data_IF_477921066681
#
_entry.id   IF_477921066681
#
_cell.length_a   1.000
_cell.length_b   1.000
_cell.length_c   1.000
_cell.angle_alpha   90.00
_cell.angle_beta   90.00
_cell.angle_gamma   90.00
#
_symmetry.space_group_name_H-M   'P 1'
#
loop_
_entity.id
_entity.type
_entity.pdbx_description
1 polymer ?
#
# COMPACT_ATOMS: atom_id res chain seq x y z
N UNK A 1 -13.10 2.70 -20.44
CA UNK A 1 -13.56 1.85 -19.45
C UNK A 1 -13.64 2.96 -18.51
N UNK A 2 -15.14 3.41 -17.59
CA UNK A 2 -15.10 4.04 -16.25
C UNK A 2 -14.12 3.41 -15.82
N UNK A 3 -13.20 4.27 -14.70
CA UNK A 3 -12.45 4.15 -13.81
C UNK A 3 -13.17 4.86 -12.19
N UNK A 4 -13.16 4.11 -11.38
CA UNK A 4 -13.47 4.95 -10.10
C UNK A 4 -11.74 5.17 -9.64
N UNK A 5 -11.43 6.62 -9.17
CA UNK A 5 -11.21 7.26 -8.43
C UNK A 5 -11.03 7.04 -7.14
N UNK A 6 -10.40 7.12 -5.92
CA UNK A 6 -10.34 7.77 -4.56
C UNK A 6 -10.03 9.16 -4.67
N UNK A 7 -10.67 9.74 -3.85
CA UNK A 7 -9.66 11.61 -3.84
C UNK A 7 -10.76 11.85 -2.31
N UNK A 8 -9.95 12.83 -1.93
CA UNK A 8 -10.11 13.74 -0.75
C UNK A 8 -10.60 14.88 -0.78
N UNK A 9 -10.80 15.69 0.43
CA UNK A 9 -10.62 17.10 0.07
C UNK A 9 -9.69 17.39 1.20
N UNK A 10 -8.52 18.57 0.58
CA UNK A 10 -7.48 18.94 1.27
C UNK A 10 -7.48 20.25 1.25
N UNK A 11 -7.55 20.95 2.18
CA UNK A 11 -7.91 22.45 2.06
C UNK A 11 -8.78 23.24 0.77
N UNK A 12 -9.79 22.87 0.58
CA UNK A 12 -10.85 23.33 0.03
C UNK A 12 -10.22 22.95 -1.59
N UNK A 13 -9.42 22.26 -1.69
CA UNK A 13 -9.01 21.71 -3.06
C UNK A 13 -9.50 19.95 -2.80
N UNK A 14 -9.54 18.99 -3.96
CA UNK A 14 -9.81 17.79 -4.05
C UNK A 14 -8.47 16.86 -4.81
N UNK A 15 -7.69 16.12 -3.73
CA UNK A 15 -6.80 15.57 -4.32
C UNK A 15 -7.00 13.98 -3.99
N UNK A 16 -5.99 13.55 -5.04
CA UNK A 16 -6.31 12.09 -5.34
C UNK A 16 -5.55 10.79 -4.63
N UNK A 17 -5.82 10.14 -4.06
CA UNK A 17 -5.59 8.88 -3.09
C UNK A 17 -5.15 7.49 -3.78
N UNK A 18 -3.63 7.61 -3.25
CA UNK A 18 -2.88 6.49 -4.43
C UNK A 18 -2.90 5.25 -3.26
N UNK A 19 -2.66 5.99 -1.98
CA UNK A 19 -2.13 4.79 -0.76
C UNK A 19 -3.19 4.76 0.12
N UNK A 20 -3.37 3.63 1.30
CA UNK A 20 -3.99 4.25 2.44
C UNK A 20 -3.50 5.01 3.40
N UNK A 21 -2.26 5.57 2.92
CA UNK A 21 -1.44 6.10 3.90
C UNK A 21 -1.98 7.48 3.04
N UNK A 22 -2.72 7.90 2.14
CA UNK A 22 -2.81 9.50 1.80
C UNK A 22 -4.22 9.73 2.04
N UNK A 23 -4.79 8.93 2.79
CA UNK A 23 -6.13 9.18 3.40
C UNK A 23 -6.15 9.09 4.62
N UNK A 24 -5.87 10.80 5.26
CA UNK A 24 -6.17 11.15 6.06
C UNK A 24 -7.12 10.94 7.61
N UNK A 25 -6.69 11.68 8.70
CA UNK A 25 -7.32 10.55 9.99
C UNK A 25 -8.70 11.05 10.13
N UNK A 26 -9.72 11.04 9.05
CA UNK A 26 -10.55 12.06 8.97
C UNK A 26 -10.81 13.16 8.92
N UNK A 27 -11.14 13.51 7.11
CA UNK A 27 -11.50 14.88 6.92
C UNK A 27 -12.57 15.32 7.55
N UNK A 28 -13.22 16.77 7.42
CA UNK A 28 -12.24 17.61 7.47
C UNK A 28 -12.10 18.36 8.72
N UNK A 29 -11.31 17.60 9.80
CA UNK A 29 -10.62 18.54 10.91
C UNK A 29 -9.31 18.66 11.05
N UNK A 30 -8.40 19.62 10.46
CA UNK A 30 -7.23 20.03 10.50
C UNK A 30 -6.50 20.13 11.99
N UNK A 31 -7.60 19.30 13.03
CA UNK A 31 -6.98 19.65 13.98
C UNK A 31 -7.04 18.86 15.44
N UNK A 32 -6.32 17.09 15.01
CA UNK A 32 -6.35 16.76 16.48
C UNK A 32 -7.68 15.83 16.89
N UNK A 33 -7.63 15.34 18.52
CA UNK A 33 -8.96 14.49 18.38
C UNK A 33 -10.17 15.33 18.66
N UNK A 34 -11.12 15.21 17.66
CA UNK A 34 -12.32 15.78 18.04
C UNK A 34 -13.32 15.33 19.10
N UNK A 35 -14.20 16.06 19.62
CA UNK A 35 -14.70 15.62 20.73
C UNK A 35 -15.89 14.69 20.57
N UNK A 36 -16.26 13.25 20.91
CA UNK A 36 -16.89 12.50 20.39
C UNK A 36 -16.47 11.15 19.55
N UNK A 37 -15.25 11.56 18.99
CA UNK A 37 -14.30 10.47 18.44
C UNK A 37 -13.64 9.89 19.25
N UNK A 38 -12.71 8.62 18.76
CA UNK A 38 -11.93 7.60 19.67
C UNK A 38 -11.10 7.39 18.67
N UNK A 39 -9.39 7.67 19.06
CA UNK A 39 -8.19 7.07 18.15
C UNK A 39 -7.42 5.98 19.08
N UNK A 40 -6.63 5.45 18.59
CA UNK A 40 -5.66 4.42 18.72
C UNK A 40 -4.81 4.64 17.93
N UNK A 41 -3.58 4.12 18.75
CA UNK A 41 -2.51 3.56 17.52
C UNK A 41 -2.66 2.19 17.29
N UNK A 42 -2.66 1.69 15.71
CA UNK A 42 -2.76 0.82 15.13
C UNK A 42 -1.62 1.03 13.95
N UNK A 43 -0.97 -0.16 13.89
CA UNK A 43 0.33 -0.41 12.92
C UNK A 43 1.09 0.91 12.98
N UNK A 44 1.42 1.45 14.24
CA UNK A 44 2.52 2.47 14.74
C UNK A 44 1.66 3.92 14.03
N UNK A 45 0.52 4.08 13.15
CA UNK A 45 -0.23 5.29 13.35
C UNK A 45 -1.10 5.20 14.13
N UNK A 46 -1.86 6.88 14.24
CA UNK A 46 -2.81 7.24 15.24
C UNK A 46 -3.89 7.09 14.31
N UNK A 47 -4.14 5.97 14.47
CA UNK A 47 -5.93 5.81 13.69
C UNK A 47 -7.25 6.52 14.12
N UNK A 48 -8.70 6.70 13.77
CA UNK A 48 -9.67 6.90 14.14
C UNK A 48 -10.14 5.78 14.61
N UNK A 49 -11.48 5.30 15.34
CA UNK A 49 -11.23 3.78 15.58
C UNK A 49 -13.04 3.67 16.04
N UNK A 50 -13.89 2.77 15.56
CA UNK A 50 -15.35 2.78 15.32
C UNK A 50 -15.96 2.85 16.86
N UNK A 51 -16.57 3.76 17.43
CA UNK A 51 -17.06 3.62 18.10
C UNK A 51 -18.41 4.25 17.95
N UNK A 52 -19.57 3.63 19.37
CA UNK A 52 -20.80 3.61 18.94
C UNK A 52 -21.40 4.17 20.85
N UNK A 53 -22.10 5.22 20.67
CA UNK A 53 -22.48 5.54 21.40
C UNK A 53 -21.62 6.07 22.53
N UNK A 54 -20.85 6.66 22.32
CA UNK A 54 -18.93 7.12 22.93
C UNK A 54 -18.53 5.48 23.76
N UNK A 55 -18.87 4.57 22.96
CA UNK A 55 -18.04 3.22 23.30
C UNK A 55 -17.60 3.01 22.12
N UNK A 56 -15.68 2.11 22.21
CA UNK A 56 -15.39 2.13 21.29
C UNK A 56 -15.29 0.17 21.19
N UNK A 57 -15.77 0.58 19.67
CA UNK A 57 -16.02 -1.20 19.21
C UNK A 57 -15.19 -2.16 19.56
N UNK A 58 -15.41 -3.55 19.18
CA UNK A 58 -14.20 -4.55 19.06
C UNK A 58 -14.85 -5.35 18.32
N UNK A 59 -14.02 -5.89 17.58
CA UNK A 59 -14.34 -7.51 17.09
C UNK A 59 -14.34 -8.64 18.04
N UNK A 60 -15.04 -9.58 17.95
CA UNK A 60 -14.96 -10.46 18.46
C UNK A 60 -13.58 -10.98 18.95
N UNK A 61 -12.47 -10.86 18.29
CA UNK A 61 -11.54 -11.45 18.34
C UNK A 61 -10.25 -10.17 19.57
N UNK A 62 -11.28 -9.41 19.74
CA UNK A 62 -10.60 -7.79 20.57
C UNK A 62 -10.02 -6.90 19.69
N UNK A 63 -9.87 -7.08 18.70
CA UNK A 63 -9.89 -5.96 17.71
C UNK A 63 -10.38 -4.60 17.69
N UNK A 64 -9.83 -3.55 17.26
CA UNK A 64 -10.53 -2.13 17.00
C UNK A 64 -10.77 -2.47 15.51
N UNK A 65 -11.97 -1.24 15.03
CA UNK A 65 -12.19 -1.51 13.43
C UNK A 65 -11.32 0.17 13.21
N UNK A 66 -10.82 0.17 12.39
CA UNK A 66 -10.18 1.78 12.12
C UNK A 66 -11.32 2.38 10.95
N UNK A 67 -11.32 3.70 10.95
CA UNK A 67 -12.43 4.36 10.47
C UNK A 67 -11.61 5.21 9.31
N UNK A 68 -12.22 5.15 8.26
CA UNK A 68 -11.34 5.76 6.92
C UNK A 68 -12.83 6.13 6.09
N UNK A 69 -12.53 7.48 5.85
CA UNK A 69 -13.61 8.41 5.01
C UNK A 69 -13.02 9.15 3.65
N UNK A 70 -13.73 8.52 2.40
CA UNK A 70 -13.12 9.17 1.15
C UNK A 70 -14.10 9.04 -0.15
N UNK A 71 -13.77 9.54 -0.56
CA UNK A 71 -14.93 9.82 -2.03
C UNK A 71 -14.54 9.21 -3.09
N UNK A 72 -15.75 8.27 -3.11
CA UNK A 72 -15.48 7.82 -5.00
C UNK A 72 -15.86 8.55 -5.78
N UNK A 73 -15.18 8.76 -6.69
CA UNK A 73 -15.35 9.20 -8.21
C UNK A 73 -15.28 8.83 -9.60
N UNK A 74 -16.09 8.96 -10.60
CA UNK A 74 -16.25 7.87 -11.67
C UNK A 74 -15.21 9.26 -12.87
N UNK A 75 -14.62 8.68 -13.45
CA UNK A 75 -13.67 9.43 -14.51
C UNK A 75 -14.34 9.94 -15.72
N UNK A 76 -15.64 9.83 -15.90
CA UNK A 76 -16.15 9.60 -16.92
C UNK A 76 -17.54 11.03 -16.34
N UNK A 77 -17.58 10.64 -15.45
CA UNK A 77 -19.03 11.57 -14.32
C UNK A 77 -19.00 12.24 -13.70
N UNK A 78 -17.55 12.36 -13.18
CA UNK A 78 -17.09 12.94 -12.04
C UNK A 78 -17.77 13.00 -10.45
N UNK A 79 -18.16 14.04 -10.47
CA UNK A 79 -18.70 13.84 -8.73
C UNK A 79 -20.55 14.14 -9.26
N UNK A 80 -20.80 14.47 -10.75
CA UNK A 80 -22.49 14.43 -10.90
C UNK A 80 -23.29 13.14 -11.18
N UNK A 81 -22.70 11.85 -10.96
CA UNK A 81 -23.54 10.36 -10.80
C UNK A 81 -23.11 9.97 -9.77
N UNK A 82 -24.08 9.12 -8.86
CA UNK A 82 -24.17 8.06 -8.28
C UNK A 82 -23.07 7.14 -8.75
N UNK A 83 -21.90 6.70 -8.13
CA UNK A 83 -20.61 5.47 -7.76
C UNK A 83 -21.08 4.70 -6.59
N UNK A 84 -20.53 3.41 -7.40
CA UNK A 84 -21.34 2.10 -6.67
C UNK A 84 -20.09 2.17 -5.57
N UNK A 85 -20.00 1.89 -4.10
CA UNK A 85 -19.31 1.41 -3.48
C UNK A 85 -18.29 0.01 -3.85
N UNK A 86 -17.58 -0.80 -4.20
CA UNK A 86 -17.25 -1.99 -4.00
C UNK A 86 -16.68 -2.68 -2.98
N UNK A 87 -17.41 -3.60 -2.32
CA UNK A 87 -16.58 -4.79 -1.07
C UNK A 87 -15.04 -4.34 -0.81
N UNK A 88 -15.12 -4.13 0.31
CA UNK A 88 -13.81 -4.10 0.30
C UNK A 88 -12.86 -5.66 1.71
N UNK A 89 -14.48 -6.66 1.12
CA UNK A 89 -13.74 -7.94 1.54
C UNK A 89 -14.74 -9.30 1.02
N UNK A 90 -14.74 -10.15 0.50
CA UNK A 90 -15.27 -11.71 0.83
C UNK A 90 -16.09 -11.39 1.85
N UNK A 91 -17.68 -12.17 1.97
CA UNK A 91 -17.92 -12.53 3.14
C UNK A 91 -19.66 -12.86 2.91
N UNK A 92 -20.21 -12.23 4.09
CA UNK A 92 -21.99 -12.49 4.08
C UNK A 92 -21.95 -10.94 4.89
N UNK A 93 -23.25 -10.60 4.60
CA UNK A 93 -23.85 -9.15 4.42
C UNK A 93 -25.00 -9.22 5.64
N UNK A 94 -24.51 -8.23 6.71
CA UNK A 94 -25.95 -7.94 7.18
C UNK A 94 -26.35 -6.04 6.84
N UNK A 95 -27.99 -5.41 6.42
CA UNK A 95 -28.17 -4.42 5.61
C UNK A 95 -29.13 -4.02 6.90
N UNK A 96 -29.10 -2.67 7.28
CA UNK A 96 -29.81 -1.82 7.55
C UNK A 96 -30.15 -0.46 6.87
N UNK A 97 -31.27 -0.79 5.81
CA UNK A 97 -31.41 -0.40 4.87
C UNK A 97 -32.05 1.17 5.14
N UNK A 98 -32.23 1.71 6.88
CA UNK A 98 -32.77 2.80 7.13
C UNK A 98 -31.55 3.70 7.26
N UNK A 99 -30.43 3.15 7.73
CA UNK A 99 -29.33 3.68 8.28
C UNK A 99 -28.64 3.87 7.03
N UNK A 100 -28.42 2.88 6.02
CA UNK A 100 -27.58 2.88 4.48
C UNK A 100 -26.27 1.70 5.32
N UNK A 101 -26.29 0.96 6.00
CA UNK A 101 -25.12 0.41 6.62
C UNK A 101 -25.22 -1.19 6.72
N UNK A 102 -24.05 -1.05 5.88
CA UNK A 102 -23.99 -2.71 5.43
C UNK A 102 -22.64 -3.13 6.32
N UNK A 103 -22.58 -4.50 6.87
CA UNK A 103 -21.96 -4.94 7.30
C UNK A 103 -21.31 -6.15 6.58
N UNK A 104 -20.25 -6.71 6.74
CA UNK A 104 -19.64 -7.61 6.34
C UNK A 104 -19.02 -8.75 7.10
N UNK A 105 -19.49 -9.72 7.13
CA UNK A 105 -18.80 -11.11 8.11
C UNK A 105 -18.32 -11.87 7.35
N UNK A 106 -17.35 -12.77 7.94
CA UNK A 106 -16.35 -13.90 7.42
C UNK A 106 -17.87 -14.58 7.33
N UNK A 107 -18.40 -15.22 8.52
CA UNK A 107 -19.39 -16.20 8.19
C UNK A 107 -20.74 -15.53 9.19
N UNK A 108 -21.97 -16.82 9.04
CA UNK A 108 -23.16 -16.14 9.57
C UNK A 108 -23.67 -17.39 10.19
N UNK A 109 -24.61 -17.71 11.56
CA UNK A 109 -24.54 -16.14 12.14
C UNK A 109 -23.45 -15.14 12.84
N UNK A 110 -22.86 -15.95 13.19
CA UNK A 110 -21.80 -16.01 14.51
C UNK A 110 -20.48 -15.31 13.88
N UNK A 111 -20.07 -14.95 12.77
CA UNK A 111 -18.70 -14.85 12.07
C UNK A 111 -18.36 -13.29 12.88
N UNK A 112 -16.89 -13.76 12.52
CA UNK A 112 -16.14 -11.85 12.69
C UNK A 112 -17.15 -10.86 11.70
N UNK A 113 -16.90 -9.63 12.75
CA UNK A 113 -16.92 -8.52 11.15
C UNK A 113 -15.50 -8.20 10.64
N UNK A 114 -15.41 -7.82 9.39
CA UNK A 114 -14.58 -7.79 8.55
C UNK A 114 -14.49 -6.16 8.62
N UNK A 115 -15.59 -5.96 7.70
CA UNK A 115 -16.08 -4.48 7.68
C UNK A 115 -17.55 -3.44 7.57
N UNK A 116 -17.11 -2.60 8.25
CA UNK A 116 -18.87 -2.35 7.90
C UNK A 116 -18.71 -0.91 6.96
N UNK A 117 -19.01 -0.61 6.45
CA UNK A 117 -19.27 0.42 5.52
C UNK A 117 -20.68 1.41 5.17
N UNK A 118 -21.01 2.58 5.52
CA UNK A 118 -21.86 3.68 6.42
C UNK A 118 -22.17 4.36 4.91
N UNK A 119 -23.27 5.20 4.78
CA UNK A 119 -24.22 5.97 3.92
C UNK A 119 -24.20 5.48 2.32
N UNK A 120 -24.78 4.81 2.44
CA UNK A 120 -25.12 3.73 1.69
C UNK A 120 -26.98 4.52 0.87
N UNK A 121 -26.98 4.26 -0.37
CA UNK A 121 -28.44 4.23 -0.95
C UNK A 121 -28.53 2.92 -1.57
N UNK A 122 -29.07 2.04 -0.47
CA UNK A 122 -30.07 0.89 -0.67
C UNK A 122 -31.15 0.67 -1.70
N UNK A 123 -31.74 1.73 -1.69
CA UNK A 123 -33.23 1.75 -2.04
C UNK A 123 -33.05 1.45 -3.84
N UNK A 124 -33.66 0.13 -4.07
CA UNK A 124 -33.40 -0.43 -5.30
C UNK A 124 -32.46 -1.22 -5.86
N UNK A 125 -31.36 -1.48 -4.71
CA UNK A 125 -29.96 -2.56 -5.00
C UNK A 125 -30.62 -3.62 -4.39
N UNK A 126 -30.28 -4.66 -5.13
CA UNK A 126 -30.66 -5.91 -4.72
C UNK A 126 -29.45 -6.91 -4.15
N UNK A 127 -29.65 -6.66 -3.19
CA UNK A 127 -28.71 -7.19 -1.88
C UNK A 127 -29.57 -7.04 -0.37
N UNK A 128 -29.23 -8.46 -0.13
CA UNK A 128 -30.35 -8.86 1.08
C UNK A 128 -29.45 -8.76 2.67
N UNK A 129 -30.37 -9.10 3.29
CA UNK A 129 -29.32 -9.90 4.58
C UNK A 129 -29.12 -11.43 4.46
N UNK A 130 -27.77 -11.46 4.79
CA UNK A 130 -27.17 -12.73 4.42
C UNK A 130 -26.68 -13.11 2.98
N UNK A 131 -27.00 -12.33 1.99
CA UNK A 131 -26.22 -12.50 0.67
C UNK A 131 -24.68 -12.91 1.13
N UNK A 132 -24.26 -14.08 0.11
CA UNK A 132 -22.42 -13.74 -0.17
C UNK A 132 -22.48 -12.31 -1.06
N UNK A 133 -20.93 -11.89 -1.12
CA UNK A 133 -20.33 -10.71 -1.38
C UNK A 133 -18.83 -10.94 -1.51
N UNK A 134 -18.67 -10.24 -2.89
CA UNK A 134 -17.16 -10.73 -3.06
C UNK A 134 -16.40 -9.48 -3.08
N UNK A 135 -15.27 -9.68 -2.93
CA UNK A 135 -14.01 -8.38 -2.73
C UNK A 135 -14.38 -7.67 -4.30
N UNK A 136 -14.66 -6.64 -4.40
CA UNK A 136 -15.28 -5.61 -5.05
C UNK A 136 -16.47 -5.82 -5.68
N UNK A 137 -17.71 -6.38 -5.49
CA UNK A 137 -19.07 -6.47 -5.69
C UNK A 137 -19.53 -5.01 -5.37
N UNK A 138 -20.14 -4.58 -6.12
CA UNK A 138 -20.83 -3.99 -5.71
C UNK A 138 -21.93 -3.97 -4.51
N UNK A 139 -22.04 -2.78 -3.62
CA UNK A 139 -23.01 -3.17 -2.48
C UNK A 139 -23.48 -2.45 -2.75
N UNK A 140 -24.02 -1.25 -3.27
CA UNK A 140 -24.88 0.16 -3.14
C UNK A 140 -24.41 1.12 -3.73
N UNK A 141 -25.11 2.48 -3.52
CA UNK A 141 -24.80 3.51 -4.13
C UNK A 141 -24.10 4.41 -2.91
N UNK A 142 -22.62 5.23 -3.45
CA UNK A 142 -22.57 5.68 -2.46
C UNK A 142 -23.41 7.14 -2.25
N UNK A 143 -23.77 7.55 -0.75
CA UNK A 143 -24.69 8.88 -0.67
C UNK A 143 -24.32 9.58 0.59
N UNK A 144 -25.25 10.49 0.87
CA UNK A 144 -25.06 11.32 2.28
C UNK A 144 -25.21 10.98 2.94
N UNK A 145 -25.41 11.61 4.71
CA UNK A 145 -26.10 10.78 5.37
C UNK A 145 -27.42 10.76 5.35
N UNK A 146 -28.12 9.59 6.00
CA UNK A 146 -29.93 9.84 5.68
C UNK A 146 -30.11 8.99 4.40
N UNK A 147 -29.34 7.93 3.95
CA UNK A 147 -30.30 7.07 3.34
C UNK A 147 -30.84 7.36 1.89
N UNK A 148 -29.48 8.18 1.13
CA UNK A 148 -29.90 9.05 -0.18
C UNK A 148 -30.87 10.05 -0.87
N UNK A 149 -30.48 11.15 0.24
CA UNK A 149 -31.22 12.09 -0.02
C UNK A 149 -29.61 13.12 -0.95
N UNK A 150 -29.36 13.20 -1.77
CA UNK A 150 -28.11 13.62 -2.41
C UNK A 150 -27.77 15.11 -2.65
N UNK A 151 -28.88 15.96 -1.68
CA UNK A 151 -28.90 16.89 -1.51
C UNK A 151 -28.66 17.84 -0.44
N UNK A 152 -28.42 16.91 0.66
CA UNK A 152 -28.65 17.39 1.68
C UNK A 152 -27.34 17.25 3.08
N UNK A 153 -26.68 16.72 2.27
CA UNK A 153 -25.43 15.68 2.73
C UNK A 153 -23.88 15.68 1.59
N UNK A 154 -22.52 16.45 1.98
CA UNK A 154 -21.81 15.50 1.05
C UNK A 154 -21.78 14.55 0.96
N UNK A 155 -21.74 13.83 -0.27
CA UNK A 155 -21.61 12.52 -0.75
C UNK A 155 -20.24 11.65 -0.35
N UNK A 156 -19.94 10.89 0.29
CA UNK A 156 -18.53 9.97 0.75
C UNK A 156 -19.18 8.56 1.34
N UNK A 157 -18.25 7.94 1.18
CA UNK A 157 -18.25 6.66 1.86
C UNK A 157 -17.06 6.46 3.04
N UNK A 158 -17.62 5.87 3.66
CA UNK A 158 -17.17 5.81 5.37
C UNK A 158 -16.85 4.16 5.41
N UNK A 159 -15.84 3.69 5.65
CA UNK A 159 -15.26 2.02 6.11
C UNK A 159 -14.64 2.09 7.41
N UNK A 160 -15.38 1.47 8.04
CA UNK A 160 -15.15 0.68 9.65
C UNK A 160 -14.60 -0.74 9.24
N UNK A 161 -13.06 -0.65 9.06
CA UNK A 161 -12.17 -2.05 8.71
C UNK A 161 -11.76 -2.38 10.13
N UNK A 162 -11.81 -4.01 10.52
CA UNK A 162 -11.59 -4.49 11.52
C UNK A 162 -9.77 -4.66 11.42
N UNK A 163 -8.86 -4.50 12.14
CA UNK A 163 -7.68 -3.88 12.30
C UNK A 163 -6.69 -5.11 12.09
N UNK A 164 -7.26 -6.60 12.66
CA UNK A 164 -6.66 -7.64 12.26
C UNK A 164 -6.83 -8.03 10.65
N UNK A 165 -7.21 -7.36 9.66
CA UNK A 165 -7.46 -7.06 8.47
C UNK A 165 -7.04 -6.24 7.69
N UNK A 166 -6.58 -4.66 8.06
CA UNK A 166 -6.11 -3.69 7.60
C UNK A 166 -5.29 -3.93 6.03
N UNK A 167 -4.65 -4.68 6.28
CA UNK A 167 -4.12 -5.06 4.88
C UNK A 167 -4.82 -5.66 3.70
N UNK A 168 -5.63 -6.22 4.16
CA UNK A 168 -7.00 -6.28 3.13
C UNK A 168 -7.38 -4.95 2.48
N UNK A 169 -8.01 -3.81 3.42
CA UNK A 169 -8.23 -2.24 3.26
C UNK A 169 -7.05 -1.77 2.31
N UNK A 170 -5.67 -1.57 2.40
CA UNK A 170 -5.16 -0.76 2.19
C UNK A 170 -4.61 -2.13 0.84
N UNK A 171 -4.78 -3.51 0.61
CA UNK A 171 -4.83 -3.64 -0.90
C UNK A 171 -6.27 -3.14 -1.52
N UNK A 172 -7.25 -2.74 -1.03
CA UNK A 172 -8.72 -2.08 -1.69
C UNK A 172 -8.55 -1.00 -1.92
N UNK A 173 -7.25 -0.39 -1.33
CA UNK A 173 -7.44 1.50 -2.06
C UNK A 173 -6.68 1.24 -3.26
N UNK A 174 -5.45 0.63 -3.12
CA UNK A 174 -4.39 0.10 -4.19
C UNK A 174 -5.36 -0.38 -5.92
N UNK A 175 -6.41 -1.38 -5.16
CA UNK A 175 -7.03 -1.89 -6.22
C UNK A 175 -7.91 -1.34 -7.25
N UNK A 176 -8.66 -0.22 -6.52
CA UNK A 176 -9.37 0.97 -6.77
C UNK A 176 -8.27 2.24 -7.74
N UNK A 177 -7.66 2.36 -7.28
CA UNK A 177 -6.57 3.57 -7.97
C UNK A 177 -5.86 2.60 -9.21
N UNK A 178 -5.84 1.73 -9.15
CA UNK A 178 -4.64 1.12 -9.88
C UNK A 178 -5.72 1.18 -11.54
N UNK A 179 -7.16 0.38 -10.57
CA UNK A 179 -8.14 -0.23 -11.55
C UNK A 179 -8.48 -1.50 -11.75
N UNK A 180 -7.44 -2.21 -10.71
CA UNK A 180 -8.21 -3.03 -10.65
C UNK A 180 -9.63 -3.80 -10.36
N UNK A 181 -9.93 -3.03 -9.34
CA UNK A 181 -11.75 -2.65 -9.17
C UNK A 181 -12.61 -1.60 -10.23
N UNK A 182 -13.53 -1.80 -10.48
CA UNK A 182 -14.15 -0.51 -11.73
C UNK A 182 -15.30 -0.44 -11.71
N UNK A 183 -16.52 0.20 -12.24
CA UNK A 183 -17.24 0.65 -11.71
C UNK A 183 -17.97 -0.63 -13.35
N UNK A 184 -17.41 -0.92 -14.21
CA UNK A 184 -17.45 -1.92 -15.31
C UNK A 184 -17.50 -3.22 -15.40
N UNK A 185 -15.90 -3.35 -14.85
CA UNK A 185 -15.72 -4.97 -14.61
C UNK A 185 -15.56 -5.68 -13.18
N UNK A 186 -15.99 -6.36 -12.37
CA UNK A 186 -16.09 -7.01 -11.83
C UNK A 186 -15.39 -8.41 -12.10
N UNK A 187 -14.34 -8.93 -11.27
CA UNK A 187 -14.19 -10.26 -11.90
C UNK A 187 -14.94 -11.39 -11.83
N UNK A 188 -16.20 -11.22 -13.08
CA UNK A 188 -17.19 -12.47 -13.16
C UNK A 188 -16.69 -12.79 -14.75
N UNK A 189 -15.76 -14.00 -14.60
CA UNK A 189 -15.20 -14.91 -15.65
C UNK A 189 -14.10 -15.52 -16.06
N UNK A 190 -13.75 -16.44 -15.63
CA UNK A 190 -12.28 -17.12 -16.25
C UNK A 190 -12.20 -18.41 -15.73
N UNK A 191 -11.67 -19.82 -16.02
CA UNK A 191 -12.56 -20.74 -17.35
C UNK A 191 -13.17 -21.81 -16.06
N UNK A 192 -14.38 -22.41 -16.30
CA UNK A 192 -15.12 -23.34 -15.91
C UNK A 192 -14.33 -24.44 -14.95
N UNK A 193 -14.62 -24.08 -13.68
CA UNK A 193 -13.63 -25.17 -13.01
C UNK A 193 -14.81 -26.58 -12.78
N UNK A 194 -14.53 -27.92 -13.44
CA UNK A 194 -14.92 -29.18 -13.41
C UNK A 194 -15.32 -28.87 -11.92
N UNK A 195 -16.98 -29.64 -12.33
CA UNK A 195 -17.20 -30.17 -10.93
C UNK A 195 -16.63 -31.18 -9.88
N UNK A 196 -15.63 -30.43 -8.89
CA UNK A 196 -15.32 -31.88 -7.74
C UNK A 196 -16.50 -31.03 -6.55
N UNK A 197 -17.04 -32.32 -5.74
CA UNK A 197 -17.85 -32.00 -4.91
C UNK A 197 -17.06 -32.39 -3.38
N UNK A 198 -17.32 -30.71 -2.54
CA UNK A 198 -17.08 -30.28 -1.22
C UNK A 198 -17.59 -31.43 -0.39
N UNK A 199 -17.15 -32.36 -0.18
CA UNK A 199 -17.34 -33.54 1.02
C UNK A 199 -17.36 -32.14 2.80
N UNK A 200 -18.42 -32.19 3.14
CA UNK A 200 -17.41 -32.14 4.58
C UNK A 200 -17.18 -33.24 5.39
N UNK A 201 -16.27 -32.70 6.34
CA UNK A 201 -16.13 -33.21 7.19
C UNK A 201 -16.85 -33.31 8.38
N UNK A 202 -17.66 -34.28 8.87
CA UNK A 202 -18.50 -34.11 10.42
C UNK A 202 -17.48 -34.85 11.06
N UNK A 203 -17.85 -34.50 12.29
CA UNK A 203 -17.30 -35.32 13.51
C UNK A 203 -16.20 -36.47 13.60
N UNK A 204 -14.84 -36.60 14.15
CA UNK A 204 -14.80 -37.67 15.11
C UNK A 204 -13.42 -37.21 15.93
N UNK A 205 -13.74 -37.64 17.70
CA UNK A 205 -12.20 -38.02 18.40
C UNK A 205 -13.21 -39.32 19.12
N UNK A 206 -12.14 -40.10 19.31
CA UNK A 206 -10.32 -40.27 19.36
C UNK A 206 -10.22 -41.76 19.32
N UNK A 207 -8.89 -42.05 18.35
CA UNK A 207 -8.21 -43.41 18.60
C UNK A 207 -7.14 -43.05 18.05
N UNK A 208 -5.73 -43.37 18.75
CA UNK A 208 -4.55 -43.50 18.87
C UNK A 208 -3.76 -44.07 17.50
N UNK A 209 -2.51 -43.35 17.63
CA UNK A 209 -1.23 -44.38 16.79
C UNK A 209 -0.78 -44.41 15.45
N UNK A 210 0.09 -43.59 14.76
CA UNK A 210 1.49 -44.16 14.79
C UNK A 210 1.69 -43.28 13.21
N UNK A 211 2.96 -43.27 12.33
CA UNK A 211 4.08 -42.15 12.45
C UNK A 211 3.59 -41.20 11.71
N UNK A 212 4.72 -39.82 11.77
CA UNK A 212 4.59 -38.61 11.22
C UNK A 212 5.13 -38.73 10.11
N UNK A 213 4.82 -38.26 9.15
CA UNK A 213 5.60 -38.31 7.47
C UNK A 213 6.42 -36.69 7.16
N UNK A 214 7.50 -37.23 7.12
CA UNK A 214 8.65 -36.24 6.62
C UNK A 214 8.17 -34.68 6.24
N UNK A 215 8.97 -33.85 6.43
CA UNK A 215 8.67 -32.53 5.98
C UNK A 215 8.99 -32.47 4.51
N UNK A 216 8.26 -32.00 3.94
CA UNK A 216 8.11 -31.50 1.89
C UNK A 216 9.57 -31.15 2.01
N UNK A 217 10.18 -31.35 0.63
CA UNK A 217 11.01 -30.78 1.14
C UNK A 217 11.48 -29.20 0.01
N UNK A 218 11.89 -28.37 0.81
CA UNK A 218 11.88 -26.62 -0.24
C UNK A 218 11.83 -26.54 -1.58
N UNK A 219 11.39 -25.93 -2.53
CA UNK A 219 11.55 -26.05 -4.01
C UNK A 219 11.60 -27.00 -4.70
N UNK A 220 11.34 -27.98 -4.71
CA UNK A 220 10.85 -29.37 -5.48
C UNK A 220 9.82 -28.95 -6.62
N UNK A 221 9.15 -28.08 -6.22
CA UNK A 221 8.20 -27.18 -7.35
C UNK A 221 8.51 -25.63 -7.86
N UNK A 222 9.92 -25.76 -7.49
CA UNK A 222 10.40 -24.23 -7.96
C UNK A 222 9.68 -23.31 -7.36
N UNK A 223 9.34 -23.05 -5.92
CA UNK A 223 8.83 -22.23 -5.03
C UNK A 223 8.86 -22.76 -3.93
N UNK A 224 9.04 -21.60 -2.92
CA UNK A 224 9.30 -21.53 -1.57
C UNK A 224 8.23 -20.75 -1.13
N UNK A 225 7.71 -21.32 0.06
CA UNK A 225 6.61 -21.11 1.03
C UNK A 225 6.59 -21.47 2.68
N UNK A 226 5.61 -20.36 3.01
CA UNK A 226 5.79 -20.75 4.59
C UNK A 226 5.32 -22.48 4.88
N UNK A 227 5.72 -22.91 5.94
CA UNK A 227 5.85 -24.12 6.60
C UNK A 227 7.00 -25.12 5.81
N UNK A 228 7.66 -24.79 4.69
CA UNK A 228 9.06 -25.82 4.22
C UNK A 228 9.94 -25.25 5.44
N UNK A 229 10.67 -26.25 4.93
CA UNK A 229 12.56 -26.30 5.14
C UNK A 229 13.20 -26.75 4.69
N UNK A 230 15.11 -26.35 4.55
CA UNK A 230 15.70 -26.60 3.69
C UNK A 230 16.96 -25.23 3.22
N UNK A 231 17.88 -25.83 2.67
CA UNK A 231 18.96 -25.10 2.21
C UNK A 231 18.31 -23.10 1.35
N UNK A 232 17.55 -23.74 0.86
CA UNK A 232 16.99 -22.90 -0.23
C UNK A 232 16.19 -21.76 0.60
N UNK A 233 15.46 -22.22 1.63
CA UNK A 233 14.92 -21.19 2.42
C UNK A 233 16.19 -20.55 3.40
N UNK A 234 17.02 -20.95 4.03
CA UNK A 234 18.39 -20.31 4.51
C UNK A 234 18.98 -19.12 3.29
N UNK A 235 18.86 -19.55 2.10
CA UNK A 235 19.35 -18.91 1.34
C UNK A 235 18.43 -17.54 0.77
N UNK A 236 17.25 -17.81 0.84
CA UNK A 236 16.59 -16.49 0.75
C UNK A 236 16.32 -15.61 2.24
N UNK A 237 16.53 -16.35 3.53
CA UNK A 237 16.70 -15.25 4.28
C UNK A 237 17.89 -14.72 4.30
N UNK A 238 18.96 -14.95 4.13
CA UNK A 238 20.01 -14.42 3.73
C UNK A 238 19.47 -13.50 2.76
N UNK A 239 19.83 -13.64 1.83
CA UNK A 239 19.31 -12.74 0.94
C UNK A 239 18.22 -11.56 1.35
N UNK A 240 17.61 -11.96 2.12
CA UNK A 240 16.13 -10.88 2.54
C UNK A 240 16.95 -9.74 3.80
N UNK A 241 17.39 -10.32 4.49
CA UNK A 241 18.45 -9.45 5.54
C UNK A 241 19.39 -9.15 4.87
N UNK A 242 20.55 -9.55 3.87
CA UNK A 242 21.12 -8.66 2.97
C UNK A 242 20.19 -7.42 2.48
N UNK A 243 19.43 -7.53 1.77
CA UNK A 243 18.74 -6.13 1.27
C UNK A 243 17.47 -5.53 2.42
N UNK A 244 18.14 -5.93 3.94
CA UNK A 244 17.32 -5.27 4.89
C UNK A 244 15.74 -5.39 5.09
N UNK A 245 15.34 -6.21 4.29
CA UNK A 245 13.86 -6.77 4.95
C UNK A 245 13.66 -7.42 5.87
N UNK A 246 13.35 -6.99 6.68
CA UNK A 246 13.00 -7.46 8.36
C UNK A 246 11.60 -7.78 8.57
N UNK A 247 11.09 -8.78 9.49
CA UNK A 247 10.01 -8.95 9.81
C UNK A 247 9.11 -8.12 10.59
N UNK A 248 7.67 -7.58 10.38
CA UNK A 248 6.93 -6.70 11.24
C UNK A 248 7.06 -6.13 11.61
N UNK A 249 7.91 -6.33 12.70
CA UNK A 249 8.71 -5.40 13.99
C UNK A 249 9.85 -4.81 13.89
N UNK A 250 10.38 -4.97 12.29
CA UNK A 250 11.51 -4.92 12.54
C UNK A 250 12.78 -5.71 12.69
N UNK A 251 12.35 -6.86 12.92
CA UNK A 251 13.55 -7.47 13.46
C UNK A 251 13.93 -8.39 12.40
N UNK A 252 15.78 -8.62 12.25
CA UNK A 252 16.31 -9.23 11.46
C UNK A 252 16.03 -10.60 11.58
N UNK A 253 15.62 -11.72 10.15
CA UNK A 253 15.22 -13.00 10.38
C UNK A 253 16.30 -13.99 10.78
N UNK A 254 16.33 -14.92 11.56
CA UNK A 254 17.41 -15.76 11.77
C UNK A 254 17.02 -17.26 10.35
N UNK A 255 18.78 -17.06 9.81
CA UNK A 255 18.56 -17.69 8.54
C UNK A 255 18.43 -19.17 9.57
N UNK A 256 17.73 -19.99 9.92
CA UNK A 256 17.43 -21.49 10.65
C UNK A 256 17.21 -22.47 9.54
N UNK A 257 16.68 -21.67 8.16
CA UNK A 257 16.43 -23.25 7.12
C UNK A 257 15.14 -23.13 7.06
N UNK A 258 14.23 -22.50 7.92
CA UNK A 258 12.82 -22.68 8.74
C UNK A 258 11.58 -21.55 7.94
N UNK A 259 11.10 -21.51 6.76
CA UNK A 259 9.75 -20.67 6.16
C UNK A 259 9.30 -20.57 7.13
N UNK A 260 9.22 -19.58 8.43
CA UNK A 260 8.27 -19.50 9.36
C UNK A 260 7.50 -18.01 8.61
N UNK A 261 6.86 -17.52 10.27
CA UNK A 261 6.20 -16.37 9.94
C UNK A 261 6.50 -15.05 9.19
N UNK A 262 7.89 -15.42 9.94
CA UNK A 262 9.03 -13.74 10.12
C UNK A 262 9.23 -14.03 8.63
N UNK A 263 9.77 -14.58 8.05
CA UNK A 263 10.47 -15.12 6.99
C UNK A 263 9.32 -14.61 5.77
N UNK A 264 8.50 -14.96 5.80
CA UNK A 264 6.78 -14.62 4.87
C UNK A 264 6.85 -12.71 5.81
N UNK A 265 6.77 -12.43 6.29
CA UNK A 265 6.35 -11.19 6.39
C UNK A 265 7.67 -10.58 5.70
N UNK A 266 8.75 -10.81 6.34
CA UNK A 266 10.09 -10.08 5.40
C UNK A 266 10.16 -10.54 3.98
N UNK A 267 9.64 -11.37 3.51
CA UNK A 267 9.44 -11.69 1.67
C UNK A 267 8.28 -10.82 1.48
N UNK A 268 7.37 -10.61 2.16
CA UNK A 268 6.24 -9.93 1.57
C UNK A 268 6.61 -7.96 1.55
N UNK A 269 7.41 -7.97 2.35
CA UNK A 269 7.86 -6.57 2.70
C UNK A 269 8.84 -6.21 1.54
N UNK A 270 9.88 -7.58 0.73
CA UNK A 270 10.67 -7.41 -0.40
C UNK A 270 9.75 -7.57 -1.55
N UNK A 271 8.11 -8.20 -1.70
CA UNK A 271 7.32 -8.32 -2.98
C UNK A 271 6.87 -6.95 -2.82
N UNK A 272 6.76 -5.95 -1.64
CA UNK A 272 5.97 -4.80 -2.10
C UNK A 272 6.66 -3.84 -2.76
N UNK A 273 8.14 -3.90 -1.99
CA UNK A 273 9.19 -2.75 -2.36
C UNK A 273 9.40 -3.60 -3.95
N UNK A 274 9.67 -4.30 -4.26
CA UNK A 274 9.84 -5.11 -5.57
C UNK A 274 8.80 -4.86 -6.44
N UNK A 275 7.64 -4.23 -6.62
CA UNK A 275 6.49 -3.88 -6.91
C UNK A 275 5.81 -5.66 -7.61
N UNK A 276 6.03 -6.62 -6.53
CA UNK A 276 5.55 -8.04 -7.46
C UNK A 276 4.47 -8.25 -6.35
N UNK A 277 3.43 -9.43 -6.41
CA UNK A 277 2.39 -9.39 -5.97
C UNK A 277 2.73 -10.23 -4.53
N UNK A 278 2.39 -9.74 -3.66
CA UNK A 278 2.64 -9.23 -2.17
C UNK A 278 1.93 -10.94 -1.32
N UNK A 279 2.49 -12.00 -1.55
CA UNK A 279 1.64 -12.84 -1.03
C UNK A 279 2.34 -13.84 0.10
N UNK A 280 3.81 -13.29 0.29
CA UNK A 280 4.38 -14.30 0.86
C UNK A 280 5.00 -15.47 0.27
N UNK A 281 4.83 -15.88 -1.08
CA UNK A 281 5.38 -16.92 -1.87
C UNK A 281 6.89 -16.84 -2.46
N UNK A 282 7.66 -17.04 -2.65
CA UNK A 282 9.24 -17.20 -3.15
C UNK A 282 9.12 -17.99 -4.32
N UNK A 283 8.10 -17.18 -5.59
CA UNK A 283 7.87 -18.04 -6.76
C UNK A 283 8.77 -17.46 -8.16
N UNK A 284 8.79 -18.25 -9.18
CA UNK A 284 9.72 -17.56 -9.64
C UNK A 284 9.83 -15.91 -10.28
N UNK A 285 8.78 -15.05 -10.67
CA UNK A 285 8.90 -13.83 -10.21
C UNK A 285 10.01 -13.36 -9.55
N UNK A 286 9.91 -13.64 -7.94
CA UNK A 286 10.25 -13.24 -6.47
C UNK A 286 11.61 -13.48 -6.75
N UNK A 287 12.18 -14.89 -7.04
CA UNK A 287 13.30 -15.36 -7.49
C UNK A 287 14.11 -14.75 -8.35
N UNK A 288 13.81 -14.31 -9.53
CA UNK A 288 14.26 -13.59 -10.32
C UNK A 288 14.73 -12.63 -9.87
N UNK A 289 13.34 -11.14 -9.02
CA UNK A 289 13.85 -10.43 -8.22
C UNK A 289 15.22 -10.31 -7.53
N UNK A 290 14.95 -11.11 -6.87
CA UNK A 290 16.20 -11.19 -5.34
C UNK A 290 17.31 -11.46 -6.50
N UNK A 291 17.63 -12.34 -7.35
CA UNK A 291 18.47 -12.70 -8.14
C UNK A 291 19.28 -11.27 -8.83
N UNK A 292 18.24 -10.82 -9.79
CA UNK A 292 18.91 -9.67 -10.27
C UNK A 292 19.42 -8.22 -9.03
N UNK A 293 18.51 -8.29 -7.67
CA UNK A 293 19.12 -7.46 -6.52
C UNK A 293 20.23 -7.90 -6.68
N UNK A 294 20.46 -9.16 -6.03
CA UNK A 294 21.78 -9.18 -6.03
C UNK A 294 23.22 -9.32 -6.84
N UNK A 295 22.59 -8.78 -8.36
CA UNK A 295 23.25 -8.72 -9.13
C UNK A 295 23.61 -6.85 -10.06
N UNK A 296 23.28 -6.21 -9.53
CA UNK A 296 22.97 -5.33 -9.39
C UNK A 296 24.11 -4.05 -8.69
N UNK A 297 25.23 -2.99 -9.13
CA UNK A 297 25.56 -2.52 -8.77
C UNK A 297 24.96 -1.48 -7.37
N UNK A 298 25.69 -1.45 -5.99
CA UNK A 298 24.37 -0.47 -5.25
C UNK A 298 25.31 0.99 -5.90
N UNK A 299 24.50 2.18 -5.26
CA UNK A 299 24.28 3.40 -5.23
C UNK A 299 26.11 3.90 -4.83
N UNK A 300 26.83 3.10 -3.71
CA UNK A 300 28.12 3.48 -3.49
C UNK A 300 29.16 2.76 -3.95
N UNK A 301 28.44 1.96 -5.45
CA UNK A 301 29.29 1.32 -6.39
C UNK A 301 30.04 2.58 -7.25
N UNK A 302 30.62 2.82 -8.04
CA UNK A 302 31.35 3.42 -9.01
C UNK A 302 30.70 3.25 -9.99
N UNK A 303 30.73 1.79 -10.62
CA UNK A 303 29.69 2.17 -12.09
C UNK A 303 28.23 2.29 -11.80
N UNK A 304 27.68 1.97 -10.48
CA UNK A 304 26.31 2.88 -10.70
C UNK A 304 25.90 3.94 -11.47
N UNK A 305 24.73 4.17 -12.21
CA UNK A 305 24.63 5.09 -13.19
C UNK A 305 24.41 6.80 -12.05
N UNK A 306 23.81 6.42 -10.85
CA UNK A 306 23.79 7.53 -10.29
C UNK A 306 24.26 7.39 -8.92
N UNK A 307 25.26 7.02 -8.92
CA UNK A 307 26.70 6.80 -8.30
C UNK A 307 27.13 8.43 -8.19
N UNK A 308 27.50 9.10 -8.74
CA UNK A 308 27.68 10.51 -8.82
C UNK A 308 26.81 11.56 -8.34
N UNK A 309 25.66 11.48 -7.93
CA UNK A 309 24.62 12.03 -7.31
C UNK A 309 24.71 11.81 -5.77
N UNK A 310 24.90 10.11 -5.49
CA UNK A 310 24.95 9.95 -4.36
C UNK A 310 26.04 9.76 -2.69
N UNK A 311 27.52 10.32 -4.32
CA UNK A 311 28.58 10.80 -3.59
C UNK A 311 28.34 12.44 -2.84
N UNK A 312 27.54 13.06 -4.31
CA UNK A 312 27.23 14.48 -3.58
C UNK A 312 26.29 14.33 -2.05
N UNK A 313 25.37 13.46 -2.19
CA UNK A 313 24.64 13.57 -1.18
C UNK A 313 25.51 13.12 0.47
N UNK A 314 26.54 12.01 0.02
CA UNK A 314 27.08 11.71 1.53
C UNK A 314 28.36 12.68 1.62
N UNK A 315 28.59 13.74 0.53
CA UNK A 315 29.35 14.96 0.72
C UNK A 315 28.59 16.26 1.65
N UNK A 316 26.99 15.97 1.34
CA UNK A 316 26.02 16.75 1.52
C UNK A 316 26.25 16.49 3.24
N UNK A 317 25.34 15.34 3.72
CA UNK A 317 25.57 15.10 4.86
C UNK A 317 26.69 15.12 5.94
N UNK A 318 27.49 15.20 5.18
CA UNK A 318 29.22 14.80 5.84
C UNK A 318 29.31 16.68 6.90
N UNK A 319 29.36 17.39 5.92
CA UNK A 319 29.14 19.05 5.94
C UNK A 319 28.64 19.40 7.06
N UNK A 320 27.49 18.12 7.09
CA UNK A 320 26.47 18.74 8.46
C UNK A 320 26.79 18.33 10.02
N UNK A 321 27.99 17.61 9.20
CA UNK A 321 28.76 17.21 10.76
C UNK A 321 28.05 16.25 11.84
N UNK A 322 28.88 16.50 13.04
CA UNK A 322 28.14 15.62 14.37
C UNK A 322 26.74 15.80 14.65
N UNK A 323 25.92 17.26 14.37
CA UNK A 323 25.21 17.53 14.84
C UNK A 323 23.69 17.08 13.47
N UNK A 324 24.48 16.29 12.66
CA UNK A 324 23.26 15.84 11.80
C UNK A 324 22.97 14.50 12.59
N UNK A 325 23.45 14.10 13.57
CA UNK A 325 22.81 13.15 14.78
C UNK A 325 23.09 11.49 14.10
N UNK A 326 23.55 10.75 13.28
CA UNK A 326 23.87 9.98 12.22
C UNK A 326 25.05 8.94 13.50
N UNK A 327 24.86 7.75 13.94
CA UNK A 327 25.54 7.18 14.84
C UNK A 327 26.58 6.29 14.20
N UNK A 328 26.74 6.60 12.94
CA UNK A 328 27.90 5.81 12.25
C UNK A 328 27.91 6.19 10.61
N UNK A 329 28.88 6.06 10.18
CA UNK A 329 29.09 5.96 8.83
C UNK A 329 28.17 5.35 7.83
N UNK A 330 28.28 4.61 8.16
CA UNK A 330 27.10 3.24 7.99
C UNK A 330 25.70 3.99 7.87
N UNK A 331 25.60 4.16 8.52
CA UNK A 331 24.01 5.47 8.62
C UNK A 331 24.31 6.48 7.95
N UNK A 332 25.14 7.10 7.70
CA UNK A 332 25.13 8.16 6.61
C UNK A 332 25.05 7.99 5.22
N UNK A 333 25.63 6.54 5.24
CA UNK A 333 25.74 6.34 3.60
C UNK A 333 24.29 5.61 3.65
N UNK A 334 22.89 5.29 4.16
CA UNK A 334 22.24 4.45 3.86
C UNK A 334 21.13 6.13 4.07
N UNK A 335 21.34 7.09 4.75
CA UNK A 335 20.62 8.24 4.81
C UNK A 335 20.76 8.62 2.97
N UNK A 336 21.88 8.52 2.97
CA UNK A 336 22.63 9.40 1.39
C UNK A 336 21.93 8.48 0.02
N UNK A 337 22.14 7.12 0.34
CA UNK A 337 21.18 6.39 -0.60
C UNK A 337 19.88 7.12 -0.74
N UNK A 338 19.19 6.90 0.73
CA UNK A 338 17.79 7.22 0.19
C UNK A 338 17.48 8.70 -0.33
N UNK A 339 18.29 9.67 0.09
CA UNK A 339 18.35 10.77 -0.11
C UNK A 339 18.22 11.05 -1.70
N UNK A 340 18.82 10.06 -2.28
CA UNK A 340 19.51 10.19 -3.81
C UNK A 340 18.09 9.64 -4.11
N UNK A 341 17.32 8.74 -3.81
CA UNK A 341 16.45 7.77 -4.63
C UNK A 341 15.63 9.47 -4.70
N UNK A 342 15.03 9.60 -3.54
CA UNK A 342 14.02 11.08 -3.07
C UNK A 342 14.34 12.33 -4.23
N UNK A 343 15.68 12.92 -4.14
CA UNK A 343 16.07 13.59 -5.01
C UNK A 343 15.19 13.04 -5.94
N UNK A 344 16.21 12.10 -6.93
CA UNK A 344 15.77 12.10 -8.25
C UNK A 344 14.32 11.50 -8.83
N UNK A 345 13.43 10.99 -7.49
CA UNK A 345 11.80 10.87 -8.00
C UNK A 345 11.59 12.33 -7.81
N UNK A 346 11.77 13.01 -7.01
CA UNK A 346 11.75 14.81 -7.11
C UNK A 346 12.09 15.62 -8.09
N UNK A 347 12.80 14.97 -9.12
CA UNK A 347 13.45 15.46 -10.81
C UNK A 347 14.40 16.45 -10.37
N UNK A 348 15.08 16.34 -8.82
CA UNK A 348 16.64 16.73 -9.08
C UNK A 348 17.33 15.91 -10.30
N UNK A 349 18.22 16.54 -10.61
CA UNK A 349 19.55 16.29 -11.93
C UNK A 349 20.64 16.03 -10.66
N UNK A 350 20.83 16.90 -9.79
CA UNK A 350 22.06 16.74 -8.99
C UNK A 350 21.48 17.11 -7.51
N UNK A 351 22.82 17.18 -6.47
CA UNK A 351 22.17 17.56 -5.68
C UNK A 351 23.25 18.66 -4.75
N UNK A 352 23.24 19.94 -4.78
CA UNK A 352 24.14 20.95 -4.50
C UNK A 352 24.30 21.27 -2.77
N UNK A 353 23.40 20.96 -2.20
CA UNK A 353 23.22 20.92 -0.92
C UNK A 353 22.73 20.10 -0.23
N UNK A 354 22.53 19.62 0.83
CA UNK A 354 22.27 18.90 1.99
C UNK A 354 21.87 19.63 3.28
N UNK A 355 20.19 20.19 3.70
CA UNK A 355 19.77 20.63 4.92
C UNK A 355 19.31 20.22 5.89
N UNK A 356 19.32 20.10 7.23
CA UNK A 356 18.76 19.92 8.08
C UNK A 356 16.83 20.76 7.87
N UNK A 357 15.82 19.58 8.33
CA UNK A 357 14.92 20.56 9.02
C UNK A 357 15.12 21.19 9.98
N UNK A 358 13.98 22.18 10.10
CA UNK A 358 14.41 23.30 11.71
C UNK A 358 13.94 22.34 12.87
N UNK A 359 13.09 21.38 12.72
CA UNK A 359 13.50 20.31 14.12
C UNK A 359 14.51 19.16 13.88
N UNK A 360 14.82 19.12 13.27
CA UNK A 360 15.98 18.39 12.73
C UNK A 360 15.45 16.93 12.27
N UNK A 361 14.88 16.74 12.05
CA UNK A 361 13.91 15.28 12.24
C UNK A 361 13.82 14.78 10.82
N UNK A 362 13.97 16.09 9.53
CA UNK A 362 14.23 15.82 8.30
C UNK A 362 15.56 15.74 7.44
N UNK A 363 15.84 15.30 6.45
CA UNK A 363 16.82 15.87 5.49
C UNK A 363 16.19 16.75 4.40
N UNK A 364 16.65 17.63 3.55
CA UNK A 364 16.95 17.88 2.67
C UNK A 364 17.92 18.24 1.66
N UNK A 365 17.84 17.63 0.20
CA UNK A 365 18.49 17.53 -0.94
C UNK A 365 17.79 18.56 -1.76
N UNK A 366 18.68 19.77 -1.88
CA UNK A 366 18.47 21.13 -2.69
C UNK A 366 19.76 21.40 -3.90
N UNK A 367 19.05 21.65 -4.85
CA UNK A 367 19.60 21.99 -6.11
C UNK A 367 19.18 23.26 -6.49
N UNK A 368 20.50 24.46 -6.69
CA UNK A 368 20.37 25.43 -6.82
C UNK A 368 20.94 25.67 -5.60
N UNK A 369 21.08 27.43 -5.70
CA UNK A 369 21.27 28.48 -4.08
C UNK A 369 20.05 27.95 -3.46
N UNK A 370 20.81 27.96 -1.45
CA UNK A 370 19.70 27.67 -0.61
C UNK A 370 18.94 29.11 -0.43
N UNK A 371 19.03 29.99 -0.71
CA UNK A 371 18.47 31.36 -0.77
C UNK A 371 17.83 32.01 -2.61
N UNK A 372 18.08 30.60 -3.32
CA UNK A 372 17.35 30.86 -4.80
C UNK A 372 15.44 30.53 -4.38
N UNK A 373 14.70 31.28 -4.58
CA UNK A 373 13.59 30.92 -5.09
C UNK A 373 13.27 30.20 -5.86
N UNK A 374 14.02 29.83 -7.03
CA UNK A 374 13.82 29.08 -7.73
C UNK A 374 14.89 27.62 -7.41
N UNK A 375 15.40 27.17 -5.91
CA UNK A 375 15.82 25.95 -5.91
C UNK A 375 15.09 24.74 -6.29
N UNK A 376 14.79 24.10 -6.22
CA UNK A 376 14.47 22.16 -6.20
C UNK A 376 15.10 21.72 -5.68
N UNK A 377 13.73 21.32 -4.70
CA UNK A 377 14.36 20.02 -3.66
C UNK A 377 13.43 18.93 -3.30
N UNK A 378 13.77 17.83 -2.72
CA UNK A 378 13.57 16.38 -1.88
C UNK A 378 13.79 16.97 -0.46
N UNK A 379 12.59 15.89 0.03
CA UNK A 379 12.51 15.90 1.22
C UNK A 379 12.26 14.49 1.91
N UNK A 380 13.40 13.86 2.92
CA UNK A 380 13.46 12.62 3.50
C UNK A 380 12.58 12.69 5.00
N UNK A 381 12.19 11.58 5.70
CA UNK A 381 12.73 11.81 7.32
C UNK A 381 13.89 11.26 7.59
N UNK A 382 14.66 11.84 8.36
CA UNK A 382 16.12 10.98 8.64
C UNK A 382 15.94 9.87 9.42
N UNK A 383 15.63 9.35 9.79
CA UNK A 383 15.29 8.71 11.28
C UNK A 383 15.17 7.14 9.99
N UNK A 384 13.84 7.48 9.33
CA UNK A 384 13.34 6.65 7.88
C UNK A 384 14.68 6.56 7.37
N UNK A 385 15.30 7.81 6.54
CA UNK A 385 16.95 7.19 5.56
C UNK A 385 17.86 6.65 6.42
N UNK A 386 17.94 6.44 7.58
CA UNK A 386 19.37 6.12 8.46
C UNK A 386 18.78 4.58 8.49
N UNK A 387 17.92 4.00 8.81
CA UNK A 387 17.16 2.80 9.28
C UNK A 387 16.83 1.77 7.29
N UNK A 388 17.12 2.63 6.31
CA UNK A 388 16.35 2.08 4.97
C UNK A 388 17.64 1.65 4.10
N UNK A 389 17.86 0.39 4.33
CA UNK A 389 18.97 -0.18 3.77
C UNK A 389 19.12 0.85 1.74
N UNK A 390 20.57 0.74 2.04
CA UNK A 390 21.14 0.82 0.60
C UNK A 390 20.38 0.48 -0.52
N UNK A 391 20.30 -1.34 -0.36
CA UNK A 391 19.56 -2.00 -1.81
C UNK A 391 18.44 -1.52 -1.62
N UNK A 392 17.43 -1.37 -0.76
CA UNK A 392 16.34 -1.13 -0.85
C UNK A 392 16.43 0.53 -1.81
N UNK A 393 16.76 1.51 -1.31
CA UNK A 393 17.09 2.73 -1.94
C UNK A 393 17.47 2.51 -3.91
N UNK A 394 18.62 1.83 -3.87
CA UNK A 394 19.78 1.56 -4.94
C UNK A 394 18.48 0.73 -5.93
N UNK A 395 17.50 0.25 -5.39
CA UNK A 395 16.78 -0.94 -6.16
C UNK A 395 15.11 -0.18 -6.43
N UNK A 396 14.67 0.75 -5.73
CA UNK A 396 13.25 1.69 -5.69
C UNK A 396 13.88 2.86 -7.04
N UNK A 397 15.48 3.33 -6.99
CA UNK A 397 15.57 3.87 -8.00
C UNK A 397 15.88 3.50 -9.41
N UNK A 398 16.27 1.73 -9.18
CA UNK A 398 16.16 1.59 -10.86
C UNK A 398 14.59 1.35 -11.42
N UNK A 399 13.86 0.61 -10.35
CA UNK A 399 12.57 0.25 -10.85
C UNK A 399 12.01 2.09 -11.27
N UNK A 400 12.12 3.07 -10.99
CA UNK A 400 11.45 4.24 -11.29
C UNK A 400 11.92 4.82 -12.57
N UNK A 401 13.31 4.45 -12.91
CA UNK A 401 14.00 4.70 -14.01
C UNK A 401 13.55 4.25 -15.14
N UNK A 402 13.39 2.67 -15.01
CA UNK A 402 12.16 1.88 -15.84
C UNK A 402 11.15 2.12 -15.90
N UNK A 403 10.40 2.53 -15.23
CA UNK A 403 8.73 3.01 -15.36
C UNK A 403 9.44 4.66 -16.34
N UNK A 404 9.67 5.41 -15.97
CA UNK A 404 9.78 6.40 -16.66
C UNK A 404 9.83 6.25 -18.21
N UNK A 405 11.09 4.97 -18.73
CA UNK A 405 11.37 4.38 -19.48
C UNK A 405 10.39 4.12 -20.67
N UNK A 406 9.42 3.92 -19.90
CA UNK A 406 8.96 2.76 -20.35
C UNK A 406 7.60 4.29 -21.00
N UNK A 407 7.31 5.13 -20.28
CA UNK A 407 6.78 6.44 -19.97
C UNK A 407 6.67 7.16 -21.45
N UNK A 408 7.81 7.14 -21.17
CA UNK A 408 8.57 8.28 -22.71
C UNK A 408 8.40 7.72 -24.04
N UNK A 409 8.33 5.95 -23.86
CA UNK A 409 8.25 5.20 -25.12
C UNK A 409 7.24 5.13 -25.49
N UNK A 410 5.76 5.29 -24.80
CA UNK A 410 4.72 5.37 -24.97
C UNK A 410 3.89 6.69 -25.35
N UNK A 411 4.81 7.69 -25.39
CA UNK A 411 3.97 8.93 -26.24
C UNK A 411 4.09 9.05 -27.80
N UNK A 412 3.06 9.12 -28.78
CA UNK A 412 3.58 9.19 -29.60
C UNK A 412 3.92 10.80 -30.24
N UNK A 413 4.64 10.48 -31.04
CA UNK A 413 5.58 11.63 -31.85
C UNK A 413 4.65 12.55 -32.57
N UNK A 414 3.78 13.70 -32.15
CA UNK A 414 2.86 14.62 -32.97
C UNK A 414 4.18 15.49 -33.46
N UNK A 415 4.00 15.20 -34.75
CA UNK A 415 4.90 15.87 -35.90
C UNK A 415 4.51 17.31 -35.88
N UNK A 416 5.43 18.44 -35.23
CA UNK A 416 5.56 19.13 -36.08
C UNK A 416 5.29 19.55 -37.10
N UNK A 417 4.03 19.60 -38.33
CA UNK A 417 3.98 20.94 -39.71
C UNK A 417 4.64 21.62 -39.49
N UNK A 418 5.52 22.63 -40.17
CA UNK A 418 6.13 23.42 -40.57
C UNK A 418 4.74 24.53 -41.51
N UNK A 419 4.47 25.46 -40.54
CA UNK A 419 3.50 26.56 -41.13
C UNK A 419 3.89 27.27 -42.47
N UNK A 420 3.43 26.59 -43.31
CA UNK A 420 3.56 27.33 -44.90
C UNK A 420 2.90 28.85 -45.04
N UNK A 421 3.80 29.99 -45.13
CA UNK A 421 3.15 31.38 -45.31
C UNK A 421 2.08 31.54 -46.34
N UNK A 422 0.53 31.91 -45.91
CA UNK A 422 -0.16 32.82 -46.72
C UNK A 422 -0.16 34.17 -47.01
N UNK A 423 0.69 34.50 -48.19
CA UNK A 423 0.91 36.36 -48.30
C UNK A 423 -0.53 36.84 -48.71
N UNK A 424 -0.65 38.30 -48.58
CA UNK A 424 -2.09 38.65 -49.04
C UNK A 424 -1.26 39.55 -50.36
N UNK A 425 -2.10 38.97 -50.87
CA UNK A 425 -2.49 40.00 -52.24
C UNK A 425 -3.73 40.65 -52.49
#
# INVERSE_FOLDING_TARGET
MSKIRIVESVGGKTERVHSYEDIEIHHPSKKGKEPGRHYQVVDGHNEEILSSGGKVQHSRDGHVFVSKDFVLLDDKTGRSSPVHVPAPADGFVKIDKNSGLVKIYDKLPDGEMIAQVRHMDLRGFPLKDGDPIKYGQPMGLQAGMGGGDLNKYPTHTHIDFNANHLDKFKQYIRDIDSGVISTDRYPGKGPAAQDTPVTQPADSKPAQDKPAAQPARAGADGVLRQGEQGAEIRALQESLNKFGYTDARGRALTPDSDFGAHTKEALQAFQRAHGLKDDGIAGPRTLDALKKSEQSPLLANPQHPDHAMYKQAVQGLEKLGPNAGFKSHAELERAAATLTFEAKVGGLKQIDHVALSTNGTGLFAVQGGLTDPGHHRAHVDKAQAAAQPMEQSTFQLQQDAQQRQKLEQAQPVQQLQPQVSRAIA
#
